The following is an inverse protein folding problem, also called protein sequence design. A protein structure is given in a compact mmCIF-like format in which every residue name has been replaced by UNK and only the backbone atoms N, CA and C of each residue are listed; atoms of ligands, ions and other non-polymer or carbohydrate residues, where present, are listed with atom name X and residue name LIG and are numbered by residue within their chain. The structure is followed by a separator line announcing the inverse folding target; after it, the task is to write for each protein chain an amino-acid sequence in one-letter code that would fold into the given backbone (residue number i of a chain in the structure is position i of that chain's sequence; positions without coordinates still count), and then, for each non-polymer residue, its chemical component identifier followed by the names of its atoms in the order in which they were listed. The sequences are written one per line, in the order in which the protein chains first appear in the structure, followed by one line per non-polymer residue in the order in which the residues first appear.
data_IF_118414519914
#
_entry.id   IF_118414519914
#
_cell.length_a   1.000
_cell.length_b   1.000
_cell.length_c   1.000
_cell.angle_alpha   90.00
_cell.angle_beta   90.00
_cell.angle_gamma   90.00
#
_symmetry.space_group_name_H-M   'P 1'
#
loop_
_entity.id
_entity.type
_entity.pdbx_description
1 polymer ?
#
# COMPACT_ATOMS: atom_id res chain seq x y z
N UNK A 1 -50.26 -24.93 11.70
CA UNK A 1 -48.57 -25.32 11.92
C UNK A 1 -47.80 -24.45 11.57
N UNK A 2 -47.26 -23.49 12.30
CA UNK A 2 -45.93 -22.75 12.40
C UNK A 2 -44.36 -23.20 12.04
N UNK A 3 -44.35 -23.34 10.95
CA UNK A 3 -42.55 -24.12 10.45
C UNK A 3 -41.76 -23.45 11.22
N UNK A 4 -41.14 -23.60 12.20
CA UNK A 4 -40.04 -22.94 12.41
C UNK A 4 -39.00 -24.05 12.06
N UNK A 5 -38.51 -22.75 10.63
CA UNK A 5 -36.93 -23.16 9.71
C UNK A 5 -36.32 -21.77 9.42
N UNK A 6 -36.61 -21.30 10.65
CA UNK A 6 -35.78 -20.18 10.88
C UNK A 6 -34.03 -20.04 11.47
N UNK A 7 -33.25 -20.98 11.35
CA UNK A 7 -31.98 -21.09 12.32
C UNK A 7 -31.12 -22.15 11.52
N UNK A 8 -31.14 -21.86 10.30
CA UNK A 8 -29.42 -22.20 9.87
C UNK A 8 -29.15 -21.16 8.56
N UNK A 9 -29.03 -19.93 9.10
CA UNK A 9 -27.95 -18.86 8.58
C UNK A 9 -26.74 -19.52 9.18
N UNK A 10 -25.33 -20.06 7.73
CA UNK A 10 -23.94 -20.21 8.38
C UNK A 10 -24.03 -18.48 9.09
N UNK A 11 -23.35 -18.35 9.89
CA UNK A 11 -23.18 -17.13 10.45
C UNK A 11 -21.53 -16.78 10.44
N UNK A 12 -21.64 -16.19 9.06
CA UNK A 12 -20.71 -16.08 8.49
C UNK A 12 -19.79 -14.97 9.66
N UNK A 13 -18.30 -16.03 9.65
CA UNK A 13 -17.37 -15.76 11.10
C UNK A 13 -16.44 -14.49 10.04
N UNK A 14 -17.00 -13.14 10.17
CA UNK A 14 -16.37 -12.06 10.03
C UNK A 14 -15.00 -12.07 10.77
N UNK A 15 -14.02 -13.24 10.76
CA UNK A 15 -13.39 -13.01 11.61
C UNK A 15 -12.40 -11.72 11.42
N UNK A 16 -12.44 -11.05 12.09
CA UNK A 16 -12.32 -9.95 12.65
C UNK A 16 -10.27 -9.94 12.66
N UNK A 17 -10.55 -9.75 11.45
CA UNK A 17 -9.15 -10.15 10.63
C UNK A 17 -8.01 -8.66 11.26
N UNK A 18 -8.03 -8.75 12.63
CA UNK A 18 -7.99 -7.27 12.83
C UNK A 18 -6.39 -6.44 12.52
N UNK A 19 -6.55 -5.36 11.81
CA UNK A 19 -5.69 -4.97 11.42
C UNK A 19 -5.19 -3.99 12.74
N UNK A 20 -4.05 -4.64 13.15
CA UNK A 20 -3.64 -4.25 14.40
C UNK A 20 -3.30 -2.62 14.28
N UNK A 21 -2.42 -2.39 13.77
CA UNK A 21 -2.03 -0.80 13.16
C UNK A 21 -1.72 -0.98 11.63
N UNK A 22 -1.91 -0.04 11.00
CA UNK A 22 -1.37 0.46 9.79
C UNK A 22 -0.46 1.81 10.15
N UNK A 23 0.48 1.95 9.66
CA UNK A 23 1.71 2.98 9.59
C UNK A 23 2.03 3.67 8.20
N UNK A 24 1.66 4.59 8.13
CA UNK A 24 1.79 5.02 6.43
C UNK A 24 2.84 6.53 7.05
N UNK A 25 3.78 6.17 6.19
CA UNK A 25 4.75 7.74 6.04
C UNK A 25 4.77 8.08 4.43
N UNK A 26 4.36 9.61 4.61
CA UNK A 26 4.38 9.81 3.14
C UNK A 26 5.37 11.06 3.34
N UNK A 27 6.08 11.51 2.70
CA UNK A 27 7.13 12.54 2.19
C UNK A 27 6.99 12.67 1.37
N UNK A 28 7.02 14.50 0.99
CA UNK A 28 6.54 15.22 -0.37
C UNK A 28 7.31 16.42 -0.12
N UNK A 29 8.52 16.15 -1.15
CA UNK A 29 9.27 17.49 -1.16
C UNK A 29 9.19 17.84 -2.83
N UNK A 30 8.50 19.35 -2.96
CA UNK A 30 9.03 20.05 -4.44
C UNK A 30 10.62 20.77 -4.34
N UNK A 31 10.78 20.33 -5.51
CA UNK A 31 12.10 20.78 -5.80
C UNK A 31 12.46 22.38 -6.59
N UNK A 32 11.76 22.87 -5.79
CA UNK A 32 11.54 24.13 -5.95
C UNK A 32 12.51 24.76 -7.39
N UNK A 33 13.87 25.39 -7.31
CA UNK A 33 13.81 25.60 -8.55
C UNK A 33 14.29 24.65 -9.43
N UNK A 34 14.23 23.00 -9.35
CA UNK A 34 14.32 22.34 -10.43
C UNK A 34 12.66 21.65 -10.57
N UNK A 35 12.31 21.64 -11.76
CA UNK A 35 10.94 21.53 -12.61
C UNK A 35 10.58 19.93 -12.25
N UNK A 36 9.96 19.90 -10.53
CA UNK A 36 9.92 18.57 -10.50
C UNK A 36 9.37 18.47 -8.98
N UNK A 37 8.56 17.24 -8.52
CA UNK A 37 8.08 17.22 -7.07
C UNK A 37 8.82 15.74 -6.59
N UNK A 38 9.60 15.16 -5.74
CA UNK A 38 9.52 13.77 -4.91
C UNK A 38 8.70 13.71 -4.03
N UNK A 39 8.15 12.41 -4.15
CA UNK A 39 7.29 11.71 -3.21
C UNK A 39 8.34 10.79 -2.64
N UNK A 40 7.90 10.10 -1.49
CA UNK A 40 8.03 8.82 -0.76
C UNK A 40 6.63 8.63 0.40
N UNK A 41 6.70 7.08 -0.18
CA UNK A 41 5.74 6.71 0.83
C UNK A 41 6.35 5.52 1.16
N UNK A 42 5.85 5.60 3.29
CA UNK A 42 6.34 3.90 3.48
C UNK A 42 5.01 3.47 4.08
N UNK A 43 5.35 2.54 4.14
CA UNK A 43 3.69 1.86 4.61
C UNK A 43 4.09 0.41 5.65
N UNK A 44 3.61 0.48 6.67
CA UNK A 44 4.04 -0.71 7.50
C UNK A 44 2.43 -1.51 8.18
N UNK A 45 2.19 -2.56 7.79
CA UNK A 45 1.00 -2.90 7.80
C UNK A 45 1.57 -4.31 9.16
N UNK A 46 1.44 -4.10 10.50
CA UNK A 46 0.74 -5.36 11.36
C UNK A 46 -0.52 -6.41 11.59
N UNK A 47 -0.38 -7.21 11.08
CA UNK A 47 -1.40 -8.11 11.19
C UNK A 47 -1.07 -9.08 12.56
N UNK A 48 -1.99 -9.31 13.70
CA UNK A 48 -1.99 -10.25 14.55
C UNK A 48 -2.23 -11.97 14.39
N UNK A 49 -1.29 -12.60 14.67
CA UNK A 49 -0.72 -14.03 14.19
C UNK A 49 -0.14 -14.45 12.80
N UNK A 50 0.08 -13.55 12.36
CA UNK A 50 1.19 -13.64 10.93
C UNK A 50 2.05 -13.49 11.51
N UNK A 51 3.34 -14.44 11.83
CA UNK A 51 4.81 -13.80 12.32
C UNK A 51 5.54 -12.62 10.90
N UNK A 52 4.69 -12.39 9.99
CA UNK A 52 4.85 -11.40 8.77
C UNK A 52 4.50 -10.21 9.14
N UNK A 53 5.58 -9.66 9.29
CA UNK A 53 5.22 -7.80 9.05
C UNK A 53 5.37 -7.88 7.10
N UNK A 54 4.53 -6.83 7.06
CA UNK A 54 4.08 -6.55 5.16
C UNK A 54 4.64 -5.19 5.37
N UNK A 55 5.82 -4.94 4.77
CA UNK A 55 6.43 -3.50 4.62
C UNK A 55 6.66 -3.23 2.87
N UNK A 56 6.33 -1.54 2.77
CA UNK A 56 6.04 -1.47 1.33
C UNK A 56 6.66 -0.35 1.31
N UNK A 57 7.70 0.28 0.62
CA UNK A 57 8.21 1.31 0.51
C UNK A 57 7.97 1.67 -1.19
N UNK A 58 7.61 2.81 -1.45
CA UNK A 58 7.40 3.75 -2.62
C UNK A 58 8.33 4.81 -2.59
N UNK A 59 9.05 5.50 -3.91
CA UNK A 59 9.34 6.18 -4.27
C UNK A 59 9.14 6.88 -5.50
N UNK A 60 8.77 8.22 -5.78
CA UNK A 60 8.34 8.35 -7.14
C UNK A 60 9.25 10.02 -7.30
N UNK A 61 9.16 10.26 -8.51
CA UNK A 61 9.64 11.73 -8.94
C UNK A 61 9.02 11.84 -10.37
N UNK A 62 8.40 13.24 -9.85
CA UNK A 62 7.33 13.58 -11.10
C UNK A 62 8.48 14.94 -11.68
N UNK A 63 7.95 15.44 -12.82
CA UNK A 63 8.23 16.88 -13.00
C UNK A 63 7.83 17.37 -14.24
N UNK A 64 7.85 18.72 -15.09
CA UNK A 64 6.87 19.06 -15.96
C UNK A 64 8.21 19.55 -16.36
N UNK A 65 8.64 19.43 -17.98
CA UNK A 65 10.04 19.73 -18.52
C UNK A 65 9.20 20.42 -19.67
N UNK A 66 9.18 21.74 -20.25
CA UNK A 66 8.86 22.08 -21.60
C UNK A 66 7.25 21.52 -21.83
N UNK A 67 6.27 21.43 -20.81
CA UNK A 67 5.05 21.16 -21.04
C UNK A 67 4.80 19.71 -20.95
N UNK A 68 6.47 18.56 -21.47
CA UNK A 68 6.07 17.43 -21.23
C UNK A 68 6.52 16.75 -19.98
N UNK A 69 5.29 16.00 -18.94
CA UNK A 69 5.30 15.69 -17.89
C UNK A 69 5.95 14.15 -17.89
N UNK A 70 7.04 14.22 -16.87
CA UNK A 70 7.44 13.00 -16.52
C UNK A 70 7.45 12.43 -15.40
N UNK A 71 7.25 11.04 -15.15
CA UNK A 71 7.48 10.42 -13.86
C UNK A 71 7.69 9.19 -14.10
N UNK A 72 8.98 8.81 -12.97
CA UNK A 72 9.47 7.71 -12.73
C UNK A 72 8.69 7.34 -11.06
N UNK A 73 8.15 6.11 -10.74
CA UNK A 73 7.92 5.38 -9.87
C UNK A 73 8.35 4.18 -9.49
N UNK A 74 9.14 3.91 -8.30
CA UNK A 74 9.57 3.27 -7.92
C UNK A 74 8.99 2.41 -6.49
N UNK A 75 8.37 1.30 -6.27
CA UNK A 75 7.81 0.61 -5.65
C UNK A 75 8.72 -0.75 -5.24
N UNK A 76 8.43 -0.98 -3.48
CA UNK A 76 9.35 -2.53 -3.33
C UNK A 76 8.55 -3.07 -1.97
N UNK A 77 8.05 -3.87 -2.27
CA UNK A 77 6.76 -4.52 -1.45
C UNK A 77 8.11 -5.64 -1.05
N UNK A 78 8.31 -5.54 0.40
CA UNK A 78 8.52 -6.97 1.37
C UNK A 78 7.80 -7.14 2.47
N UNK A 79 7.17 -8.97 1.68
CA UNK A 79 6.67 -9.68 2.18
C UNK A 79 7.85 -10.27 3.06
N UNK A 80 6.98 -10.95 4.02
CA UNK A 80 7.89 -12.23 5.07
C UNK A 80 8.30 -13.30 4.81
N UNK A 81 7.92 -13.62 3.97
CA UNK A 81 8.42 -14.88 2.79
C UNK A 81 9.67 -15.16 1.85
N UNK A 82 10.46 -13.56 2.73
CA UNK A 82 11.59 -13.38 1.74
C UNK A 82 11.47 -12.99 0.08
N UNK A 83 9.92 -12.81 -0.18
CA UNK A 83 10.42 -12.16 -1.78
C UNK A 83 9.92 -10.80 -1.63
N UNK A 84 11.19 -10.51 -1.97
CA UNK A 84 10.93 -8.62 -2.52
C UNK A 84 10.67 -8.31 -3.70
N UNK A 85 9.53 -7.92 -3.87
CA UNK A 85 8.65 -7.77 -4.87
C UNK A 85 9.05 -6.24 -4.91
N UNK A 86 9.95 -6.09 -6.04
CA UNK A 86 10.22 -4.90 -6.84
C UNK A 86 9.87 -4.01 -8.33
N UNK A 87 8.80 -3.21 -8.30
CA UNK A 87 8.29 -2.50 -9.48
C UNK A 87 8.65 -0.93 -9.48
N UNK A 88 8.80 -0.93 -11.17
CA UNK A 88 9.27 0.52 -11.62
C UNK A 88 8.39 0.88 -12.83
N UNK A 89 8.20 1.68 -12.65
CA UNK A 89 7.24 2.20 -13.54
C UNK A 89 7.59 3.83 -13.78
N UNK A 90 7.12 3.65 -15.19
CA UNK A 90 8.04 4.84 -16.13
C UNK A 90 6.71 5.43 -16.58
N UNK A 91 6.32 6.80 -16.31
CA UNK A 91 5.00 7.87 -17.55
C UNK A 91 5.73 9.20 -17.67
N UNK A 92 5.27 9.45 -19.13
CA UNK A 92 5.54 10.20 -20.05
C UNK A 92 4.26 11.11 -20.60
#
# INVERSE_FOLDING_TARGET
YTTLQQAMQPRERTGNSATRSRKELSLQQGLGPLPGSLFLSLAEDRRWGEQGKRQSVSLGYNGSIKGVSYGLNYSQNQSYQAKTDRVVALNV
#
